data_IF_589595071658
#
_entry.id   IF_589595071658
#
_cell.length_a   1.000
_cell.length_b   1.000
_cell.length_c   1.000
_cell.angle_alpha   90.00
_cell.angle_beta   90.00
_cell.angle_gamma   90.00
#
_symmetry.space_group_name_H-M   'P 1'
#
loop_
_entity.id
_entity.type
_entity.pdbx_description
1 polymer ?
#
# COMPACT_ATOMS: atom_id res chain seq x y z
N UNK A 1 -24.61 4.69 -21.52
CA UNK A 1 -23.88 5.33 -22.10
C UNK A 1 -22.38 4.65 -22.03
N UNK A 2 -21.73 4.43 -23.23
CA UNK A 2 -20.38 3.75 -23.41
C UNK A 2 -19.33 4.77 -22.49
N UNK A 3 -18.14 4.59 -22.05
CA UNK A 3 -17.44 5.41 -21.65
C UNK A 3 -16.38 5.88 -23.03
N UNK A 4 -16.02 7.38 -22.90
CA UNK A 4 -15.04 7.59 -23.92
C UNK A 4 -14.05 7.51 -24.08
N UNK A 5 -13.29 6.68 -25.12
CA UNK A 5 -12.26 5.82 -24.98
C UNK A 5 -10.81 6.53 -24.65
N UNK A 6 -10.74 7.74 -25.39
CA UNK A 6 -9.76 8.89 -25.88
C UNK A 6 -8.96 9.21 -24.14
N UNK A 7 -10.07 8.49 -23.04
CA UNK A 7 -9.07 8.89 -21.57
C UNK A 7 -9.24 7.83 -20.73
N UNK A 8 -8.89 6.51 -21.54
CA UNK A 8 -8.84 5.26 -21.20
C UNK A 8 -7.14 4.99 -21.67
N UNK A 9 -6.63 4.31 -20.51
CA UNK A 9 -4.76 3.62 -20.99
C UNK A 9 -4.87 2.70 -21.80
N UNK A 10 -4.62 3.46 -22.67
CA UNK A 10 -4.89 2.63 -24.01
C UNK A 10 -3.52 1.15 -24.44
N UNK A 11 -2.32 1.63 -23.64
CA UNK A 11 -1.50 0.27 -23.52
C UNK A 11 -2.23 -0.79 -22.35
N UNK A 12 -2.07 -2.31 -23.05
CA UNK A 12 -2.30 -3.28 -22.35
C UNK A 12 -1.17 -3.23 -21.03
N UNK A 13 -0.26 -3.31 -21.25
CA UNK A 13 0.95 -3.18 -20.16
C UNK A 13 0.70 -1.92 -18.88
N UNK A 14 0.61 -0.67 -19.43
CA UNK A 14 0.16 0.19 -18.55
C UNK A 14 -1.03 -0.27 -17.86
N UNK A 15 -2.01 -0.75 -18.09
CA UNK A 15 -3.16 -0.59 -17.63
C UNK A 15 -2.92 -2.33 -16.43
N UNK A 16 -2.20 -3.48 -16.89
CA UNK A 16 -1.74 -4.13 -16.28
C UNK A 16 -0.37 -4.06 -15.19
N UNK A 17 0.37 -2.75 -14.92
CA UNK A 17 0.80 -2.30 -14.28
C UNK A 17 0.00 -1.86 -13.05
N UNK A 18 -0.80 -0.81 -13.58
CA UNK A 18 -1.52 -0.27 -13.00
C UNK A 18 -2.69 -0.84 -11.84
N UNK A 19 -3.09 -1.79 -12.26
CA UNK A 19 -4.12 -2.84 -12.07
C UNK A 19 -3.28 -4.04 -10.60
N UNK A 20 -2.31 -4.26 -11.62
CA UNK A 20 -1.15 -5.14 -9.99
C UNK A 20 -0.67 -3.85 -9.07
N UNK A 21 -0.68 -2.67 -9.24
CA UNK A 21 0.19 -1.74 -8.37
C UNK A 21 -1.11 -1.63 -7.52
N UNK A 22 -2.40 -0.78 -7.98
CA UNK A 22 -3.45 -1.08 -6.84
C UNK A 22 -4.06 -2.42 -6.13
N UNK A 23 -3.90 -3.25 -6.84
CA UNK A 23 -4.34 -4.45 -5.65
C UNK A 23 -3.13 -5.05 -4.68
N UNK A 24 -1.96 -5.56 -5.72
CA UNK A 24 -0.95 -5.77 -4.88
C UNK A 24 -0.25 -4.78 -3.90
N UNK A 25 0.07 -3.42 -5.05
CA UNK A 25 1.08 -2.43 -4.12
C UNK A 25 0.73 -1.84 -3.72
N UNK A 26 -0.83 -1.31 -3.66
CA UNK A 26 -1.61 -1.03 -2.26
C UNK A 26 -1.39 -1.56 -0.98
N UNK A 27 -2.08 -2.90 -1.02
CA UNK A 27 -1.89 -4.35 -0.06
C UNK A 27 -0.60 -3.94 0.50
N UNK A 28 0.43 -4.48 -0.08
CA UNK A 28 1.55 -4.34 0.64
C UNK A 28 1.91 -3.72 1.56
N UNK A 29 1.48 -1.83 1.04
CA UNK A 29 1.78 -0.70 1.82
C UNK A 29 0.75 -0.38 2.57
N UNK A 30 -0.32 -1.09 2.54
CA UNK A 30 -0.94 -0.75 3.74
C UNK A 30 -0.94 -1.72 4.69
N UNK A 31 -0.70 -3.10 4.41
CA UNK A 31 -0.27 -3.62 5.75
C UNK A 31 1.10 -3.62 6.45
N UNK A 32 2.11 -3.29 5.54
CA UNK A 32 3.55 -2.87 5.95
C UNK A 32 3.31 -1.78 6.77
N UNK A 33 2.61 -0.70 6.36
CA UNK A 33 2.53 0.65 7.23
C UNK A 33 1.63 0.28 8.75
N UNK A 34 1.02 -0.44 8.68
CA UNK A 34 -0.23 -0.70 9.97
C UNK A 34 1.08 -1.79 10.82
N UNK A 35 1.72 -2.97 10.26
CA UNK A 35 2.56 -3.80 11.00
C UNK A 35 3.81 -3.13 11.29
N UNK A 36 4.34 -1.57 11.21
CA UNK A 36 5.13 -0.97 11.03
C UNK A 36 4.64 -0.75 12.28
N UNK A 37 3.26 0.54 12.39
CA UNK A 37 2.44 0.98 13.64
C UNK A 37 2.82 -0.10 15.37
N UNK A 38 2.39 -1.62 14.91
CA UNK A 38 1.81 -2.74 15.56
C UNK A 38 3.76 -3.02 16.13
N UNK A 39 4.64 -2.53 15.35
CA UNK A 39 6.37 -3.16 16.30
C UNK A 39 5.90 -1.82 17.61
N UNK A 40 5.78 -0.34 16.89
CA UNK A 40 5.89 0.67 17.95
C UNK A 40 4.65 0.92 19.10
N UNK A 41 3.62 0.52 18.93
CA UNK A 41 2.68 0.62 20.11
C UNK A 41 2.21 -0.46 19.77
N UNK A 42 0.86 -0.51 21.00
CA UNK A 42 0.52 -1.79 21.47
C UNK A 42 -0.32 -2.59 20.09
N UNK A 43 0.28 -3.64 20.08
CA UNK A 43 -0.05 -4.89 18.99
C UNK A 43 -1.45 -5.16 18.74
N UNK A 44 -1.88 -5.48 19.65
CA UNK A 44 -3.64 -5.70 20.11
C UNK A 44 -4.80 -4.26 19.61
N UNK A 45 -4.13 -3.46 19.85
CA UNK A 45 -5.32 -2.33 19.66
C UNK A 45 -4.81 -1.95 17.94
N UNK A 46 -3.50 -1.89 17.58
CA UNK A 46 -3.42 -1.79 15.98
C UNK A 46 -3.75 -2.71 15.34
N UNK A 47 -3.90 -3.78 15.17
CA UNK A 47 -4.17 -5.28 14.60
C UNK A 47 -5.54 -4.76 14.63
N UNK A 48 -6.20 -5.23 15.68
CA UNK A 48 -7.62 -4.41 15.59
C UNK A 48 -8.45 -3.47 14.78
N UNK A 49 -7.68 -2.66 15.11
CA UNK A 49 -8.16 -0.85 14.41
C UNK A 49 -7.67 -1.50 12.85
N UNK A 50 -6.70 -2.46 12.69
CA UNK A 50 -6.48 -2.31 10.79
C UNK A 50 -7.36 -3.28 10.61
N UNK A 51 -8.57 -4.09 10.78
CA UNK A 51 -9.10 -4.44 10.49
C UNK A 51 -10.15 -3.66 9.53
N UNK A 52 -10.30 -2.63 9.74
CA UNK A 52 -11.28 -1.69 9.07
C UNK A 52 -10.05 -0.62 8.27
N UNK A 53 -9.03 0.21 8.63
CA UNK A 53 -8.48 0.63 8.74
C UNK A 53 -7.45 0.39 7.06
N UNK A 54 -6.94 -0.85 7.23
CA UNK A 54 -6.22 -1.43 6.52
C UNK A 54 -7.24 -1.54 5.33
N UNK A 55 -8.57 -1.59 5.14
CA UNK A 55 -9.39 -1.82 3.83
C UNK A 55 -9.65 -0.24 3.55
N UNK A 56 -9.41 0.66 4.10
CA UNK A 56 -9.61 2.20 3.43
C UNK A 56 -8.31 2.40 3.06
N UNK A 57 -7.30 2.24 3.98
CA UNK A 57 -6.23 2.56 3.56
C UNK A 57 -5.53 2.21 1.88
N UNK A 58 -6.01 0.85 1.88
CA UNK A 58 -6.01 0.05 0.58
C UNK A 58 -6.53 0.55 -0.86
N UNK A 59 -7.87 1.02 -0.53
CA UNK A 59 -8.99 1.36 -1.18
C UNK A 59 -8.75 2.82 -2.05
N UNK A 60 -8.06 3.26 -0.80
CA UNK A 60 -7.32 4.79 -1.03
C UNK A 60 -6.20 4.84 -2.15
N UNK A 61 -5.45 3.81 -1.24
CA UNK A 61 -4.28 3.51 -2.54
C UNK A 61 -4.75 3.10 -3.53
N UNK A 62 -5.74 1.85 -4.01
CA UNK A 62 -6.27 1.90 -5.41
C UNK A 62 -6.61 2.79 -6.38
N UNK A 63 -7.09 3.67 -5.31
CA UNK A 63 -8.00 5.20 -6.11
C UNK A 63 -6.48 5.69 -6.86
N UNK A 64 -5.36 5.56 -6.07
CA UNK A 64 -4.10 6.87 -6.48
C UNK A 64 -3.80 6.21 -7.63
N UNK A 65 -3.53 4.66 -7.31
CA UNK A 65 -2.64 3.61 -8.23
C UNK A 65 -3.47 4.51 -9.75
N UNK A 66 -4.54 4.36 -9.69
CA UNK A 66 -5.34 4.58 -11.68
C UNK A 66 -5.10 6.08 -11.59
N UNK A 67 -4.92 7.23 -10.40
CA UNK A 67 -4.65 7.97 -10.89
C UNK A 67 -2.97 8.90 -11.26
N UNK A 68 -2.52 7.72 -11.04
CA UNK A 68 -1.08 7.85 -11.57
C UNK A 68 -0.83 7.80 -13.01
N UNK A 69 0.65 8.73 -13.58
CA UNK A 69 0.57 9.09 -15.03
C UNK A 69 1.26 7.85 -15.81
N UNK A 70 1.70 6.69 -14.76
CA UNK A 70 2.55 5.40 -15.47
C UNK A 70 2.56 4.55 -14.38
N UNK A 71 2.06 3.06 -14.60
CA UNK A 71 1.96 2.17 -13.19
C UNK A 71 3.31 1.66 -13.20
N UNK A 72 4.77 2.31 -13.76
CA UNK A 72 6.04 1.86 -13.09
C UNK A 72 6.80 2.91 -12.27
N UNK A 73 6.06 4.45 -12.06
CA UNK A 73 6.24 5.07 -11.29
C UNK A 73 5.35 5.04 -10.08
N UNK A 74 4.31 4.29 -9.92
CA UNK A 74 3.84 4.25 -8.54
C UNK A 74 3.99 2.85 -8.22
N UNK A 75 4.47 1.96 -9.07
CA UNK A 75 4.83 0.71 -8.37
C UNK A 75 6.47 1.09 -7.59
N UNK A 76 7.28 1.81 -8.36
CA UNK A 76 8.29 2.25 -7.78
C UNK A 76 8.12 3.08 -6.09
N UNK A 77 7.38 3.80 -6.12
CA UNK A 77 6.76 4.52 -5.43
C UNK A 77 6.28 3.57 -3.53
N UNK A 78 5.28 2.55 -4.28
CA UNK A 78 4.06 1.46 -3.09
C UNK A 78 5.52 0.36 -3.02
N UNK A 79 6.43 0.63 -3.79
CA UNK A 79 7.73 -1.10 -3.25
C UNK A 79 8.59 0.44 -2.01
N UNK A 80 9.12 1.45 -2.65
CA UNK A 80 9.55 1.91 -1.58
C UNK A 80 8.98 2.38 -0.27
N UNK A 81 8.13 2.39 -0.52
CA UNK A 81 6.88 2.85 0.76
C UNK A 81 7.04 1.57 1.57
N UNK A 82 6.87 0.22 0.97
CA UNK A 82 6.94 -0.88 1.87
C UNK A 82 8.23 -1.56 2.26
N UNK A 83 9.12 -0.84 1.73
CA UNK A 83 10.89 -1.17 2.13
C UNK A 83 10.72 -0.43 3.03
N UNK A 84 10.62 1.34 3.21
CA UNK A 84 10.96 1.94 4.44
C UNK A 84 9.86 1.51 5.25
N UNK A 85 8.40 1.50 5.25
CA UNK A 85 7.61 0.36 6.53
C UNK A 85 8.42 -0.46 6.83
N UNK A 86 8.94 -1.68 6.29
CA UNK A 86 9.85 -2.80 6.59
C UNK A 86 11.11 -2.40 7.69
N UNK A 87 11.94 -1.63 7.04
CA UNK A 87 13.10 -0.90 7.83
C UNK A 87 12.58 -0.22 9.39
N UNK A 88 11.13 -0.03 9.41
CA UNK A 88 10.64 0.87 10.27
C UNK A 88 10.16 0.29 11.60
N UNK A 89 9.74 -1.11 10.94
CA UNK A 89 9.43 -2.60 12.03
C UNK A 89 10.18 -3.16 12.65
N UNK A 90 11.57 -3.30 12.03
CA UNK A 90 12.53 -3.89 12.13
C UNK A 90 13.11 -3.12 12.96
N UNK A 91 13.34 -2.04 12.91
CA UNK A 91 13.82 -0.92 14.10
C UNK A 91 12.64 -1.53 15.16
N UNK A 92 11.25 -0.87 15.27
CA UNK A 92 10.84 -1.14 16.33
C UNK A 92 11.19 -2.49 16.91
N UNK A 93 11.14 -3.38 16.73
CA UNK A 93 11.36 -4.93 16.85
C UNK A 93 12.91 -4.69 17.65
N UNK A 94 13.86 -4.07 17.12
CA UNK A 94 15.19 -4.34 17.46
C UNK A 94 15.27 -3.38 19.01
N UNK A 95 14.38 -2.07 18.89
CA UNK A 95 14.60 -1.11 20.55
C UNK A 95 13.31 -1.57 21.14
N UNK A 96 12.14 -1.89 20.83
CA UNK A 96 11.19 -2.58 21.34
C UNK A 96 11.10 -3.85 21.61
N UNK A 97 11.54 -4.74 22.62
CA UNK A 97 11.79 -5.98 22.82
C UNK A 97 10.17 -6.58 23.25
N UNK A 98 9.69 -5.38 24.32
CA UNK A 98 8.99 -5.73 25.28
C UNK A 98 7.06 -5.81 24.41
N UNK A 99 6.98 -5.49 23.23
CA UNK A 99 5.72 -6.04 22.47
C UNK A 99 5.96 -7.22 21.83
N UNK A 100 7.34 -8.07 21.74
CA UNK A 100 7.54 -9.48 21.07
C UNK A 100 6.32 -10.25 21.70
#
# INVERSE_FOLDING_TARGET
>A
MPANPKYLTQSKWQRFLKITAAILGGYFVSVSFHLALASWFNKTNVVITMAFSGFILWVALMIIAFLAKSGWKIWGIYLLLTLLFCGIMYLGQTYNPITK
#
